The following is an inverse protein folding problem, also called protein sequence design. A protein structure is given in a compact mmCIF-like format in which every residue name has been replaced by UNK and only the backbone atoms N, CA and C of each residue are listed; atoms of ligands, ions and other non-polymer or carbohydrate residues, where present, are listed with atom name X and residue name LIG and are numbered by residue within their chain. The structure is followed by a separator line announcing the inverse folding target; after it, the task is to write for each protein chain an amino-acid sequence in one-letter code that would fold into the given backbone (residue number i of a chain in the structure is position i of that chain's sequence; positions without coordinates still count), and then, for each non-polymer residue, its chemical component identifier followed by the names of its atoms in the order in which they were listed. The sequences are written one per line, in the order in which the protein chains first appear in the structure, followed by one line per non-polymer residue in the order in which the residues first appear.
data_IF_699664237553
#
_entry.id   IF_699664237553
#
_cell.length_a   1.000
_cell.length_b   1.000
_cell.length_c   1.000
_cell.angle_alpha   90.00
_cell.angle_beta   90.00
_cell.angle_gamma   90.00
#
_symmetry.space_group_name_H-M   'P 1'
#
loop_
_entity.id
_entity.type
_entity.pdbx_description
1 polymer ?
#
# COMPACT_ATOMS: atom_id res chain seq x y z
N UNK A 1 -32.70 13.41 -26.06
CA UNK A 1 -31.19 13.80 -25.53
C UNK A 1 -30.32 12.73 -25.66
N UNK A 2 -29.85 13.14 -26.59
CA UNK A 2 -28.49 11.51 -27.18
C UNK A 2 -27.83 11.57 -26.04
N UNK A 3 -27.82 9.85 -25.64
CA UNK A 3 -27.24 9.54 -24.64
C UNK A 3 -25.81 9.15 -24.90
N UNK A 4 -24.61 10.16 -24.41
CA UNK A 4 -23.65 10.07 -24.32
C UNK A 4 -23.39 9.01 -23.58
N UNK A 5 -23.20 7.80 -24.73
CA UNK A 5 -22.31 6.54 -24.76
C UNK A 5 -20.95 7.33 -23.61
N UNK A 6 -20.83 6.41 -22.90
CA UNK A 6 -19.40 6.50 -21.79
C UNK A 6 -18.27 6.32 -22.71
N UNK A 7 -17.57 7.42 -23.31
CA UNK A 7 -16.64 7.59 -24.31
C UNK A 7 -15.71 5.95 -23.99
N UNK A 8 -15.16 5.23 -25.14
CA UNK A 8 -14.26 3.88 -25.00
C UNK A 8 -12.57 4.86 -24.37
N UNK A 9 -12.73 5.69 -24.81
CA UNK A 9 -11.31 6.54 -24.07
C UNK A 9 -11.58 7.36 -22.58
N UNK A 10 -12.55 7.30 -22.30
CA UNK A 10 -12.69 7.64 -20.37
C UNK A 10 -12.29 5.89 -19.60
N UNK A 11 -12.60 4.90 -20.32
CA UNK A 11 -12.07 3.97 -19.12
C UNK A 11 -11.06 3.49 -20.05
N UNK A 12 -10.18 3.71 -21.12
CA UNK A 12 -9.16 3.67 -21.20
C UNK A 12 -8.39 4.17 -20.39
N UNK A 13 -8.39 5.43 -19.83
CA UNK A 13 -7.66 6.38 -19.04
C UNK A 13 -8.53 5.52 -17.96
N UNK A 14 -9.22 5.23 -17.41
CA UNK A 14 -9.53 4.93 -15.78
C UNK A 14 -9.29 3.46 -15.62
N UNK A 15 -8.98 2.77 -16.70
CA UNK A 15 -8.28 1.37 -16.37
C UNK A 15 -6.87 1.08 -16.34
N UNK A 16 -5.94 2.07 -17.17
CA UNK A 16 -4.99 2.41 -17.79
C UNK A 16 -3.82 3.12 -16.71
N UNK A 17 -4.39 4.17 -16.12
CA UNK A 17 -3.36 4.97 -14.82
C UNK A 17 -3.99 4.53 -13.71
N UNK A 18 -5.17 3.57 -13.36
CA UNK A 18 -5.50 3.43 -12.48
C UNK A 18 -4.85 1.99 -12.13
N UNK A 19 -4.37 1.13 -13.13
CA UNK A 19 -3.80 0.26 -12.79
C UNK A 19 -1.98 0.52 -12.89
N UNK A 20 -1.61 1.37 -13.82
CA UNK A 20 -0.33 1.57 -13.52
C UNK A 20 -0.30 2.47 -12.35
N UNK A 21 -0.87 3.34 -11.73
CA UNK A 21 -0.83 3.59 -10.01
C UNK A 21 -0.82 2.91 -8.96
N UNK A 22 -1.29 1.90 -9.15
CA UNK A 22 -1.69 0.89 -8.24
C UNK A 22 -0.56 0.03 -8.16
N UNK A 23 0.10 -0.03 -9.70
CA UNK A 23 1.12 -0.79 -9.98
C UNK A 23 2.28 -0.98 -8.94
N UNK A 24 2.84 0.93 -9.09
CA UNK A 24 3.80 1.48 -8.92
C UNK A 24 4.07 1.54 -7.18
N UNK A 25 2.31 1.89 -6.78
CA UNK A 25 2.43 1.63 -5.15
C UNK A 25 2.70 0.27 -4.70
N UNK A 26 2.03 -0.78 -5.25
CA UNK A 26 2.68 -2.20 -5.36
C UNK A 26 3.71 -2.34 -4.68
N UNK A 27 4.66 -2.00 -6.24
CA UNK A 27 6.04 -2.17 -6.38
C UNK A 27 6.85 -1.23 -5.25
N UNK A 28 6.00 -0.36 -4.55
CA UNK A 28 6.78 0.28 -3.46
C UNK A 28 6.64 -0.07 -2.60
N UNK A 29 5.11 -0.95 -1.52
CA UNK A 29 4.95 -1.35 -0.73
C UNK A 29 5.69 -2.80 -0.85
N UNK A 30 6.32 -3.94 -1.44
CA UNK A 30 6.40 -4.76 -1.80
C UNK A 30 7.98 -4.77 -2.05
N UNK A 31 8.48 -4.52 -3.21
CA UNK A 31 9.22 -4.99 -3.77
C UNK A 31 10.92 -3.82 -3.16
N UNK A 32 10.54 -2.78 -2.87
CA UNK A 32 11.76 -1.70 -2.11
C UNK A 32 12.06 -2.63 -1.01
N UNK A 33 11.38 -2.43 -0.29
CA UNK A 33 11.71 -3.44 1.06
C UNK A 33 12.52 -4.33 0.79
N UNK A 34 12.59 -5.89 0.07
CA UNK A 34 13.61 -6.55 -0.57
C UNK A 34 14.00 -5.91 -1.18
N UNK A 35 14.75 -4.85 -1.83
CA UNK A 35 15.16 -4.68 -2.96
C UNK A 35 16.97 -4.12 -1.91
N UNK A 36 16.00 -3.38 -0.44
CA UNK A 36 16.95 -2.37 0.13
C UNK A 36 17.47 -3.86 0.98
N UNK A 37 17.01 -4.88 1.49
CA UNK A 37 17.94 -5.98 2.12
C UNK A 37 18.92 -6.61 1.21
N UNK A 38 18.42 -7.11 -0.08
CA UNK A 38 19.21 -7.94 -0.96
C UNK A 38 20.45 -6.63 -1.93
N UNK A 39 20.28 -5.32 -1.52
CA UNK A 39 21.08 -4.79 -2.67
C UNK A 39 22.12 -3.58 -2.10
N UNK A 40 21.26 -3.01 -0.96
CA UNK A 40 21.73 -1.85 -0.11
C UNK A 40 22.29 -2.19 1.40
N UNK A 41 21.34 -2.89 2.26
CA UNK A 41 22.12 -3.28 3.65
C UNK A 41 20.91 -4.06 4.46
N UNK A 42 21.04 -4.86 4.80
CA UNK A 42 20.02 -5.47 5.57
C UNK A 42 19.74 -4.68 7.35
N UNK A 43 20.40 -3.72 7.58
CA UNK A 43 19.62 -2.58 8.48
C UNK A 43 17.96 -2.32 8.39
N UNK A 44 17.24 -2.99 9.42
CA UNK A 44 16.13 -2.67 9.18
C UNK A 44 15.60 -1.47 9.52
N UNK A 45 16.55 -0.02 10.15
CA UNK A 45 16.47 1.36 10.12
C UNK A 45 16.79 1.68 8.65
N UNK A 46 17.11 1.18 7.59
CA UNK A 46 16.80 2.24 6.42
C UNK A 46 15.29 1.83 6.07
N UNK A 47 14.91 0.34 5.94
CA UNK A 47 12.96 0.24 5.72
C UNK A 47 12.32 1.45 6.25
N UNK A 48 12.56 1.10 7.67
CA UNK A 48 11.52 2.05 8.44
C UNK A 48 11.91 3.57 8.20
N UNK A 49 12.87 4.12 7.79
CA UNK A 49 12.71 5.62 7.30
C UNK A 49 12.50 6.12 6.20
N UNK A 50 12.96 5.06 4.95
CA UNK A 50 12.34 4.97 3.53
C UNK A 50 10.17 5.00 4.13
N UNK A 51 9.87 4.02 4.74
CA UNK A 51 8.20 4.36 4.83
C UNK A 51 7.75 5.22 6.06
N UNK A 52 8.59 5.76 7.06
CA UNK A 52 7.63 6.75 7.60
C UNK A 52 8.68 8.15 6.74
N UNK A 53 9.22 8.18 5.60
CA UNK A 53 9.96 10.03 5.17
C UNK A 53 8.67 9.66 3.42
N UNK A 54 8.44 8.87 3.61
CA UNK A 54 7.59 8.28 2.47
C UNK A 54 5.89 8.84 2.58
N UNK A 55 5.68 7.96 4.07
CA UNK A 55 4.30 8.46 4.37
C UNK A 55 3.94 9.62 4.86
N UNK A 56 4.93 10.75 5.14
CA UNK A 56 4.89 11.86 5.77
C UNK A 56 5.33 12.63 4.14
N UNK A 57 5.81 12.72 3.00
CA UNK A 57 5.87 13.46 2.05
C UNK A 57 4.58 13.06 1.04
N UNK A 58 4.17 11.98 1.43
CA UNK A 58 2.88 11.63 0.25
C UNK A 58 1.86 12.05 1.03
N UNK A 59 1.73 12.31 2.12
CA UNK A 59 0.68 13.26 3.17
C UNK A 59 0.79 14.76 2.56
N UNK A 60 1.92 15.52 2.60
CA UNK A 60 2.05 16.77 1.84
C UNK A 60 1.94 17.10 0.66
N UNK A 61 2.35 16.33 0.10
CA UNK A 61 2.17 16.38 -1.59
C UNK A 61 0.87 16.08 -1.44
N UNK A 62 -0.45 15.06 -1.14
CA UNK A 62 -1.46 15.16 -1.43
C UNK A 62 -2.22 16.48 -0.75
N UNK A 63 -2.07 17.35 0.17
CA UNK A 63 -1.99 18.55 0.40
C UNK A 63 -2.14 19.87 -0.52
N UNK A 64 -0.84 19.74 -0.86
CA UNK A 64 -0.05 20.55 -1.57
C UNK A 64 -0.99 20.54 -2.81
N UNK A 65 -0.91 19.42 -3.93
CA UNK A 65 -1.37 19.42 -4.94
C UNK A 65 -2.95 19.48 -4.91
N UNK A 66 -3.41 18.49 -4.13
CA UNK A 66 -4.90 18.97 -4.05
C UNK A 66 -5.01 20.74 -3.98
N UNK A 67 -4.71 21.44 -3.28
CA UNK A 67 -5.22 22.32 -3.28
C UNK A 67 -4.82 23.44 -4.50
N UNK A 68 -3.18 23.09 -5.26
CA UNK A 68 -2.53 23.39 -6.52
C UNK A 68 -3.45 23.40 -7.56
N UNK A 69 -4.20 21.91 -7.66
CA UNK A 69 -5.02 21.68 -8.92
C UNK A 69 -6.65 21.94 -8.83
N UNK A 70 -6.94 22.25 -7.60
CA UNK A 70 -8.06 23.62 -7.35
C UNK A 70 -8.18 24.36 -7.48
N UNK A 71 -7.02 25.34 -7.24
CA UNK A 71 -6.74 26.97 -7.89
C UNK A 71 -6.71 26.88 -9.07
N UNK A 72 -5.72 26.34 -9.67
CA UNK A 72 -6.00 26.27 -11.19
C UNK A 72 -6.83 25.75 -11.73
N UNK A 73 -7.81 24.74 -11.64
CA UNK A 73 -9.04 24.33 -12.33
C UNK A 73 -8.32 23.37 -13.14
N UNK A 74 -7.07 22.80 -13.37
CA UNK A 74 -6.23 21.58 -14.21
C UNK A 74 -5.98 20.68 -13.48
N UNK A 75 -6.78 19.17 -13.75
CA UNK A 75 -6.12 17.98 -13.47
C UNK A 75 -4.84 17.31 -14.09
N UNK A 76 -5.17 17.42 -15.57
CA UNK A 76 -4.38 16.87 -16.59
C UNK A 76 -2.74 16.96 -16.28
N UNK A 77 -2.85 18.34 -16.27
CA UNK A 77 -1.04 18.82 -16.19
C UNK A 77 -0.42 18.31 -14.79
N UNK A 78 -0.93 17.65 -13.88
CA UNK A 78 -0.45 17.08 -12.79
C UNK A 78 -0.38 15.76 -12.59
N UNK A 79 -1.45 15.04 -13.30
CA UNK A 79 -1.53 13.85 -13.52
C UNK A 79 -0.75 13.48 -14.22
N UNK A 80 -0.43 14.06 -15.53
CA UNK A 80 0.30 13.38 -17.08
C UNK A 80 2.33 13.36 -16.45
N UNK A 81 2.37 15.07 -16.17
CA UNK A 81 3.45 15.57 -15.70
C UNK A 81 4.54 14.56 -14.47
N UNK A 82 3.64 14.10 -13.37
CA UNK A 82 3.63 13.10 -12.13
C UNK A 82 3.37 11.94 -12.41
N UNK A 83 3.00 11.15 -13.28
CA UNK A 83 3.60 9.90 -13.70
C UNK A 83 4.55 9.77 -14.70
N UNK A 84 4.83 10.81 -15.29
CA UNK A 84 6.18 10.80 -16.27
C UNK A 84 7.76 10.92 -15.04
N UNK A 85 7.36 11.74 -13.97
CA UNK A 85 8.52 12.04 -13.22
C UNK A 85 8.50 10.85 -12.12
N UNK A 86 7.17 10.17 -11.94
CA UNK A 86 7.21 8.98 -11.01
C UNK A 86 7.74 8.01 -11.43
N UNK A 87 7.75 7.60 -13.07
CA UNK A 87 8.30 6.51 -13.52
C UNK A 87 9.55 6.34 -14.02
N UNK A 88 10.18 8.00 -14.00
CA UNK A 88 11.69 8.29 -13.91
C UNK A 88 12.40 8.12 -12.63
N UNK A 89 11.52 8.46 -11.63
CA UNK A 89 12.38 8.21 -10.08
C UNK A 89 11.96 6.88 -9.41
N UNK A 90 11.40 6.11 -9.88
CA UNK A 90 10.99 4.52 -9.75
C UNK A 90 12.54 3.71 -10.62
N UNK A 91 12.87 4.34 -11.48
CA UNK A 91 13.67 4.02 -12.05
C UNK A 91 15.45 4.82 -11.77
N UNK A 92 15.27 5.93 -10.91
CA UNK A 92 16.39 6.19 -10.18
C UNK A 92 16.73 5.10 -8.59
N UNK A 93 15.54 5.25 -8.61
CA UNK A 93 15.70 4.49 -7.01
C UNK A 93 16.11 3.13 -7.15
N UNK A 94 15.98 2.44 -8.40
CA UNK A 94 17.08 1.34 -8.91
C UNK A 94 18.11 1.25 -8.86
N UNK A 95 18.42 2.51 -9.75
CA UNK A 95 19.80 2.62 -9.51
C UNK A 95 20.94 3.02 -8.39
N UNK A 96 20.12 2.96 -6.91
CA UNK A 96 21.01 3.11 -6.23
C UNK A 96 21.58 2.23 -5.67
N UNK A 97 21.50 1.29 -5.97
CA UNK A 97 22.44 -0.12 -5.69
C UNK A 97 23.56 -0.27 -6.57
N UNK A 98 23.85 1.04 -7.80
CA UNK A 98 25.11 1.01 -8.26
C UNK A 98 25.98 2.27 -7.48
N UNK A 99 25.67 3.05 -6.09
CA UNK A 99 26.29 3.85 -5.37
C UNK A 99 26.86 2.76 -4.34
N UNK A 100 25.98 1.84 -4.32
CA UNK A 100 26.68 0.91 -2.82
C UNK A 100 27.44 -0.07 -4.21
N UNK A 101 27.58 -0.32 -4.88
CA UNK A 101 28.66 -0.86 -6.26
C UNK A 101 29.66 -0.25 -6.33
N UNK A 102 29.39 1.01 -6.42
CA UNK A 102 30.74 2.07 -6.63
C UNK A 102 31.88 1.43 -6.20
N UNK A 103 32.64 1.05 -5.64
CA UNK A 103 33.49 0.65 -4.92
C UNK A 103 34.37 2.08 -4.26
N UNK A 104 33.32 3.34 -4.07
CA UNK A 104 33.97 4.47 -3.72
C UNK A 104 33.31 4.78 -2.21
N UNK A 105 34.29 5.05 -1.12
CA UNK A 105 33.77 4.94 0.36
C UNK A 105 32.78 5.61 0.78
N UNK A 106 32.44 7.06 0.08
CA UNK A 106 31.12 7.86 0.08
C UNK A 106 30.23 7.94 0.07
N UNK A 107 30.16 6.79 -0.82
CA UNK A 107 28.56 6.65 -2.11
C UNK A 107 28.02 5.56 -1.07
N UNK A 108 28.83 4.53 -0.61
CA UNK A 108 28.55 2.82 -0.23
C UNK A 108 27.95 3.83 1.20
N UNK A 109 28.90 4.49 1.68
CA UNK A 109 28.40 5.15 3.02
C UNK A 109 26.69 5.90 2.92
N UNK A 110 26.98 6.68 1.70
CA UNK A 110 25.21 7.40 1.15
C UNK A 110 24.21 6.55 0.60
N UNK A 111 24.36 5.05 0.42
CA UNK A 111 23.57 4.01 -0.20
C UNK A 111 22.14 4.03 0.47
N UNK A 112 22.20 3.99 1.94
CA UNK A 112 20.79 4.21 2.40
C UNK A 112 20.29 5.23 2.74
N UNK A 113 20.74 6.03 2.48
CA UNK A 113 20.10 7.92 2.41
C UNK A 113 19.91 8.09 1.48
N UNK A 114 20.33 7.60 0.45
CA UNK A 114 20.14 7.98 -1.28
C UNK A 114 18.77 6.97 -1.69
N UNK A 115 18.85 5.72 -0.81
CA UNK A 115 16.98 5.28 -1.24
C UNK A 115 16.57 5.53 -0.37
N UNK A 116 16.38 6.11 1.20
CA UNK A 116 15.51 7.11 1.54
C UNK A 116 15.03 8.24 0.79
N UNK A 117 15.98 9.22 0.23
CA UNK A 117 15.59 10.40 -0.49
C UNK A 117 15.15 10.07 -2.00
N UNK A 118 15.58 8.69 -2.73
CA UNK A 118 14.67 8.97 -3.96
C UNK A 118 13.35 8.44 -3.93
N UNK A 119 13.68 7.37 -3.09
CA UNK A 119 11.94 6.80 -2.39
C UNK A 119 11.05 8.21 -1.68
N UNK A 120 11.56 9.29 -1.48
CA UNK A 120 10.52 10.07 -0.80
C UNK A 120 10.37 11.08 -2.00
N UNK A 121 11.48 10.77 -2.74
CA UNK A 121 11.26 12.11 -4.55
C UNK A 121 9.95 11.08 -4.95
N UNK A 122 10.02 9.58 -5.12
CA UNK A 122 9.39 8.87 -6.18
C UNK A 122 7.76 8.76 -5.67
N UNK A 123 7.74 8.50 -4.12
CA UNK A 123 6.71 9.01 -3.58
C UNK A 123 5.95 10.30 -3.16
N UNK A 124 6.52 11.18 -3.40
CA UNK A 124 5.75 13.05 -4.10
C UNK A 124 5.38 13.02 -4.86
N UNK A 125 5.76 13.00 -6.15
CA UNK A 125 5.02 12.53 -7.64
C UNK A 125 4.04 11.53 -7.47
N UNK A 126 4.25 10.71 -6.87
CA UNK A 126 3.49 9.56 -7.08
C UNK A 126 2.21 10.17 -6.46
N UNK A 127 1.91 10.74 -5.28
CA UNK A 127 1.07 11.29 -4.39
C UNK A 127 0.53 12.50 -5.26
N UNK A 128 1.25 13.60 -6.23
CA UNK A 128 0.92 14.04 -6.87
C UNK A 128 0.06 13.82 -8.51
N UNK A 129 -0.07 12.82 -8.90
CA UNK A 129 0.01 11.94 -10.12
C UNK A 129 -1.04 11.18 -9.38
N UNK A 130 -1.39 10.41 -8.76
CA UNK A 130 -2.39 9.61 -7.84
C UNK A 130 -3.52 10.29 -7.48
N UNK A 131 -2.69 10.10 -6.38
CA UNK A 131 -3.80 11.03 -4.97
C UNK A 131 -4.91 12.06 -5.19
N UNK A 132 -4.00 13.21 -5.54
CA UNK A 132 -4.41 14.41 -6.18
C UNK A 132 -4.91 14.83 -7.04
N UNK A 133 -3.92 14.30 -8.13
CA UNK A 133 -4.37 14.22 -9.52
C UNK A 133 -4.90 13.30 -10.21
N UNK A 134 -5.34 12.01 -10.41
CA UNK A 134 -5.60 11.45 -10.97
C UNK A 134 -7.24 11.09 -10.26
N UNK A 135 -7.13 10.43 -9.04
CA UNK A 135 -8.68 10.38 -7.95
C UNK A 135 -9.17 11.43 -8.24
N UNK A 136 -8.43 12.73 -8.19
CA UNK A 136 -9.90 13.98 -8.15
C UNK A 136 -10.37 14.14 -9.53
N UNK A 137 -9.02 13.66 -10.58
CA UNK A 137 -9.78 14.11 -12.01
C UNK A 137 -11.00 13.07 -12.25
N UNK A 138 -10.49 11.88 -11.86
CA UNK A 138 -11.88 10.67 -11.81
C UNK A 138 -13.25 11.17 -11.36
N UNK A 139 -13.10 11.68 -9.83
CA UNK A 139 -14.17 12.27 -9.13
C UNK A 139 -14.87 13.29 -10.10
N UNK A 140 -14.06 14.27 -10.93
CA UNK A 140 -14.83 15.26 -11.70
C UNK A 140 -15.55 14.62 -12.80
N UNK A 141 -14.76 13.67 -12.84
CA UNK A 141 -15.77 12.86 -14.43
C UNK A 141 -16.73 11.79 -14.10
N UNK A 142 -17.08 11.44 -12.31
CA UNK A 142 -17.86 10.53 -12.39
C UNK A 142 -19.05 11.38 -12.16
N UNK A 143 -20.30 10.24 -12.59
CA UNK A 143 -21.83 11.17 -11.96
C UNK A 143 -22.80 9.75 -12.04
N UNK A 144 -24.04 10.27 -11.45
CA UNK A 144 -24.86 8.92 -10.98
C UNK A 144 -25.42 7.91 -11.85
N UNK A 145 -24.77 7.85 -13.71
CA UNK A 145 -25.04 7.04 -14.31
C UNK A 145 -23.35 6.46 -14.44
N UNK A 146 -22.03 6.63 -14.25
CA UNK A 146 -21.64 5.59 -13.96
C UNK A 146 -20.76 5.51 -12.41
N UNK A 147 -21.34 6.17 -11.42
CA UNK A 147 -20.68 5.77 -10.40
C UNK A 147 -20.51 4.24 -9.55
N UNK A 148 -21.82 3.43 -10.37
CA UNK A 148 -21.66 2.44 -10.44
C UNK A 148 -20.70 1.56 -10.54
N UNK A 149 -20.15 1.90 -11.92
CA UNK A 149 -19.16 1.35 -12.97
C UNK A 149 -17.60 1.49 -12.02
N UNK A 150 -17.53 2.56 -12.13
CA UNK A 150 -16.53 4.03 -11.81
C UNK A 150 -16.01 2.96 -9.98
N UNK A 151 -17.18 2.75 -9.11
CA UNK A 151 -16.97 2.38 -7.77
C UNK A 151 -16.67 0.54 -8.24
N UNK A 152 -17.11 0.17 -8.92
CA UNK A 152 -16.52 -1.25 -8.79
C UNK A 152 -14.98 -1.33 -9.93
N UNK A 153 -14.41 -0.63 -10.96
CA UNK A 153 -13.06 -0.69 -10.88
C UNK A 153 -12.42 -0.12 -9.89
N UNK A 154 -12.70 0.75 -9.24
CA UNK A 154 -11.66 1.24 -8.16
C UNK A 154 -11.72 0.25 -6.82
N UNK A 155 -12.58 -0.48 -7.04
CA UNK A 155 -12.81 -2.20 -5.61
C UNK A 155 -11.76 -2.75 -6.66
N UNK A 156 -11.65 -3.04 -7.81
CA UNK A 156 -10.70 -4.30 -8.45
C UNK A 156 -9.55 -3.88 -8.16
N UNK A 157 -9.05 -2.68 -9.10
CA UNK A 157 -7.94 -1.99 -9.72
C UNK A 157 -6.84 -2.07 -8.44
N UNK A 158 -7.08 -2.16 -7.18
CA UNK A 158 -6.22 -2.04 -6.29
C UNK A 158 -5.42 -3.74 -6.17
N UNK A 159 -6.36 -4.48 -6.14
CA UNK A 159 -6.65 -6.19 -6.08
C UNK A 159 -5.53 -6.71 -7.01
N UNK A 160 -6.10 -6.17 -8.20
CA UNK A 160 -5.61 -6.76 -9.39
C UNK A 160 -4.26 -6.35 -9.61
N UNK A 161 -4.27 -5.52 -9.52
CA UNK A 161 -2.81 -4.62 -9.53
C UNK A 161 -1.37 -5.13 -8.74
N UNK A 162 -2.03 -5.78 -7.19
CA UNK A 162 -1.53 -6.17 -6.37
C UNK A 162 -1.00 -7.64 -6.81
N UNK A 163 -2.11 -8.43 -6.94
CA UNK A 163 -1.91 -9.94 -7.85
C UNK A 163 -1.01 -9.82 -9.04
N UNK A 164 -0.78 -8.75 -10.04
CA UNK A 164 0.06 -8.75 -10.92
C UNK A 164 1.25 -8.47 -10.44
N UNK A 165 0.88 -7.11 -10.04
CA UNK A 165 2.84 -6.64 -9.44
C UNK A 165 3.34 -7.27 -8.56
N UNK A 166 2.67 -8.59 -7.62
CA UNK A 166 3.54 -9.21 -7.03
C UNK A 166 4.44 -11.12 -7.58
N UNK A 167 3.11 -11.31 -8.42
CA UNK A 167 3.63 -12.35 -9.42
C UNK A 167 4.48 -12.05 -10.24
N UNK A 168 4.28 -11.39 -11.10
CA UNK A 168 5.06 -10.44 -12.39
C UNK A 168 6.51 -9.94 -11.99
N UNK A 169 6.53 -9.23 -10.53
CA UNK A 169 7.37 -8.76 -10.11
C UNK A 169 8.46 -9.64 -9.79
N UNK A 170 7.67 -10.82 -8.98
CA UNK A 170 8.52 -11.92 -8.43
C UNK A 170 9.36 -12.59 -9.37
N UNK A 171 8.80 -12.84 -10.28
CA UNK A 171 9.33 -13.48 -11.44
C UNK A 171 10.21 -12.46 -12.19
N UNK A 172 10.15 -10.95 -12.44
CA UNK A 172 11.18 -10.75 -13.37
C UNK A 172 12.29 -10.51 -12.36
N UNK A 173 12.12 -10.51 -10.69
CA UNK A 173 13.67 -10.24 -10.04
C UNK A 173 14.52 -11.62 -10.42
N UNK A 174 13.35 -12.45 -10.54
CA UNK A 174 14.26 -13.68 -10.35
C UNK A 174 15.13 -14.01 -11.77
N UNK A 175 15.02 -13.77 -12.77
CA UNK A 175 15.45 -13.80 -14.11
C UNK A 175 17.09 -13.25 -14.34
N UNK A 176 17.69 -14.33 -14.61
CA UNK A 176 19.38 -13.93 -14.50
C UNK A 176 19.52 -14.47 -13.49
N UNK A 177 18.76 -14.72 -12.10
CA UNK A 177 19.50 -15.29 -11.07
C UNK A 177 19.94 -16.88 -11.08
N UNK A 178 21.47 -17.23 -10.67
CA UNK A 178 21.83 -18.63 -11.04
C UNK A 178 21.51 -19.35 -10.21
N UNK A 179 21.27 -18.89 -9.05
CA UNK A 179 20.72 -19.53 -7.83
C UNK A 179 19.39 -20.23 -7.66
N UNK A 180 18.81 -19.45 -8.65
CA UNK A 180 17.18 -19.85 -8.50
C UNK A 180 16.86 -21.63 -8.53
N UNK A 181 16.25 -22.05 -7.87
CA UNK A 181 16.07 -23.40 -7.68
C UNK A 181 17.36 -24.32 -7.50
N UNK A 182 17.95 -23.56 -6.76
CA UNK A 182 19.14 -24.45 -5.88
C UNK A 182 19.20 -24.11 -4.15
N UNK A 183 19.66 -25.13 -4.10
CA UNK A 183 19.66 -24.98 -2.38
C UNK A 183 20.16 -24.13 -1.50
N UNK A 184 21.18 -23.10 -2.44
CA UNK A 184 21.96 -21.87 -2.38
C UNK A 184 21.48 -20.94 -2.87
N UNK A 185 20.24 -20.77 -2.47
CA UNK A 185 19.62 -19.27 -3.46
C UNK A 185 20.36 -17.83 -2.48
N UNK A 186 20.42 -17.06 -3.48
CA UNK A 186 21.12 -16.02 -3.14
C UNK A 186 20.60 -14.74 -3.47
N UNK A 187 19.79 -13.74 -2.22
CA UNK A 187 19.29 -12.96 -3.37
C UNK A 187 19.81 -11.76 -3.67
N UNK A 188 20.81 -11.16 -3.30
CA UNK A 188 21.71 -10.58 -3.82
C UNK A 188 22.32 -10.34 -4.92
N UNK A 189 21.95 -11.68 -5.96
CA UNK A 189 22.31 -11.90 -7.49
C UNK A 189 20.75 -11.66 -8.33
N UNK A 190 19.27 -11.61 -7.69
CA UNK A 190 18.32 -10.88 -7.73
C UNK A 190 18.11 -9.95 -9.19
N UNK A 191 17.88 -9.32 -9.97
CA UNK A 191 17.86 -8.79 -11.20
C UNK A 191 16.58 -7.52 -10.47
N UNK A 192 16.61 -7.05 -9.64
CA UNK A 192 15.57 -6.13 -9.33
C UNK A 192 15.55 -4.57 -10.27
N UNK A 193 16.69 -4.66 -11.26
CA UNK A 193 16.88 -3.62 -12.55
C UNK A 193 15.84 -3.53 -13.40
N UNK A 194 16.06 -5.29 -13.74
CA UNK A 194 14.84 -5.36 -14.66
C UNK A 194 13.25 -5.10 -14.34
N UNK A 195 12.91 -5.20 -13.09
CA UNK A 195 11.51 -4.60 -12.81
C UNK A 195 11.83 -3.14 -12.43
N UNK A 196 12.77 -2.62 -11.95
CA UNK A 196 12.49 -1.06 -11.92
C UNK A 196 12.45 -0.20 -13.34
N UNK A 197 13.16 -0.72 -14.49
CA UNK A 197 13.25 -0.12 -15.76
C UNK A 197 11.77 -0.81 -16.17
N UNK A 198 11.75 -1.72 -16.54
CA UNK A 198 10.04 -1.94 -16.81
C UNK A 198 8.84 -1.23 -16.09
N UNK A 199 8.91 -1.42 -14.69
CA UNK A 199 8.00 -0.46 -14.11
C UNK A 199 7.99 1.01 -14.49
N UNK A 200 8.91 1.11 -14.53
CA UNK A 200 9.23 3.10 -14.74
C UNK A 200 9.14 3.53 -16.11
N UNK A 201 9.71 2.59 -17.10
CA UNK A 201 9.04 2.92 -18.78
C UNK A 201 7.95 2.79 -19.05
N UNK A 202 7.13 1.74 -18.35
CA UNK A 202 5.33 1.46 -18.25
C UNK A 202 4.77 2.38 -17.75
N UNK A 203 4.95 3.44 -16.76
CA UNK A 203 4.66 4.34 -16.07
C UNK A 203 4.91 6.00 -16.22
N UNK A 204 6.36 5.81 -17.23
CA UNK A 204 6.19 7.00 -18.54
C UNK A 204 5.75 7.04 -19.90
N UNK A 205 5.34 5.55 -20.41
CA UNK A 205 4.58 5.41 -21.44
C UNK A 205 3.19 5.80 -20.96
N UNK A 206 2.89 5.57 -19.90
CA UNK A 206 1.40 5.74 -19.49
C UNK A 206 1.31 7.45 -19.26
N UNK A 207 1.99 7.97 -18.58
CA UNK A 207 2.31 9.25 -18.35
C UNK A 207 2.32 10.54 -19.78
N UNK A 208 3.02 9.69 -21.04
CA UNK A 208 3.23 10.55 -21.87
C UNK A 208 1.55 10.01 -23.08
N UNK A 209 0.98 9.00 -22.91
CA UNK A 209 -0.28 8.95 -23.40
C UNK A 209 -1.37 9.36 -22.76
N UNK A 210 -1.23 10.11 -21.60
CA UNK A 210 -2.44 10.50 -21.06
C UNK A 210 -2.14 12.02 -21.31
N UNK A 211 -0.92 12.56 -21.40
CA UNK A 211 -0.74 13.87 -22.19
C UNK A 211 -1.60 14.11 -23.48
N UNK A 212 -2.13 12.90 -24.43
CA UNK A 212 -2.80 13.16 -25.33
C UNK A 212 -4.46 12.75 -25.40
N UNK A 213 -4.39 12.01 -24.54
CA UNK A 213 -5.75 11.21 -24.45
C UNK A 213 -6.72 11.65 -23.04
N UNK A 214 -6.20 12.57 -21.85
CA UNK A 214 -6.55 12.95 -21.29
C UNK A 214 -7.30 13.99 -21.39
N UNK A 215 -8.51 14.56 -20.74
CA UNK A 215 -9.20 15.83 -21.02
C UNK A 215 -9.52 16.32 -19.23
N UNK A 216 -9.38 17.28 -19.16
CA UNK A 216 -9.93 18.13 -18.02
C UNK A 216 -11.45 18.15 -17.89
N UNK A 217 -12.78 17.82 -16.80
CA UNK A 217 -13.77 17.98 -17.08
C UNK A 217 -14.11 19.58 -17.13
N UNK A 218 -15.02 20.01 -18.44
CA UNK A 218 -15.06 21.50 -18.56
C UNK A 218 -15.96 21.83 -17.64
N UNK A 219 -16.37 21.37 -16.48
CA UNK A 219 -17.34 22.17 -15.21
C UNK A 219 -16.00 22.16 -14.61
N UNK A 220 -15.24 21.71 -14.44
CA UNK A 220 -13.93 22.31 -13.20
C UNK A 220 -13.49 23.81 -13.66
N UNK A 221 -13.62 24.89 -12.47
CA UNK A 221 -13.46 25.97 -12.58
C UNK A 221 -12.43 26.33 -11.61
N UNK A 222 -11.21 26.98 -11.68
CA UNK A 222 -10.52 27.56 -11.04
C UNK A 222 -11.27 28.01 -9.30
N UNK A 223 -10.99 27.38 -8.61
CA UNK A 223 -11.23 27.53 -7.12
C UNK A 223 -10.29 28.59 -6.08
N UNK A 224 -10.22 29.44 -6.19
CA UNK A 224 -9.36 30.39 -5.65
C UNK A 224 -9.96 31.42 -4.01
N UNK A 225 -10.01 30.67 -3.37
CA UNK A 225 -10.66 31.34 -1.78
C UNK A 225 -8.91 31.39 -0.97
N UNK A 226 -9.06 32.82 -0.79
CA UNK A 226 -8.20 33.57 -0.11
C UNK A 226 -6.16 33.11 -0.62
N UNK A 227 -5.40 33.12 0.15
CA UNK A 227 -4.10 32.58 -0.37
C UNK A 227 -4.03 31.16 -0.51
N UNK A 228 -2.96 31.17 -0.75
CA UNK A 228 -2.31 29.98 -0.81
C UNK A 228 -2.69 28.65 0.45
N UNK A 229 -1.64 29.47 1.48
CA UNK A 229 -1.78 29.00 2.51
C UNK A 229 -3.06 28.84 3.55
N UNK A 230 -3.32 29.55 3.37
CA UNK A 230 -5.12 29.71 3.81
C UNK A 230 -5.95 28.87 3.31
N UNK A 231 -5.98 28.50 2.03
CA UNK A 231 -6.92 27.38 1.55
C UNK A 231 -5.62 25.58 1.48
N UNK A 232 -4.99 25.78 2.18
CA UNK A 232 -4.21 24.73 2.46
C UNK A 232 -4.22 24.12 3.77
N UNK A 233 -4.27 24.95 4.72
CA UNK A 233 -4.93 25.22 6.48
C UNK A 233 -6.33 25.13 6.39
N UNK A 234 -6.85 25.36 5.89
CA UNK A 234 -8.71 25.17 5.57
C UNK A 234 -9.13 23.52 5.30
N UNK A 235 -8.40 22.99 4.96
CA UNK A 235 -8.72 21.70 4.92
C UNK A 235 -8.51 21.08 6.27
N UNK A 236 -7.86 21.33 7.73
CA UNK A 236 -7.29 21.33 8.96
C UNK A 236 -8.35 21.95 9.84
N UNK A 237 -8.94 22.81 9.43
CA UNK A 237 -10.22 23.46 10.25
C UNK A 237 -11.30 22.38 10.80
N UNK A 238 -10.97 22.44 12.20
CA UNK A 238 -11.57 21.34 12.94
C UNK A 238 -13.18 22.10 13.52
N UNK A 239 -13.34 23.58 13.11
CA UNK A 239 -14.84 24.41 13.42
C UNK A 239 -15.75 23.13 12.35
N UNK A 240 -15.15 23.15 11.06
CA UNK A 240 -16.05 22.28 10.03
C UNK A 240 -16.62 20.73 10.42
N UNK A 241 -15.50 20.25 11.23
CA UNK A 241 -15.98 18.91 12.04
C UNK A 241 -16.87 18.91 13.01
N UNK A 242 -16.51 20.02 13.87
CA UNK A 242 -17.36 19.83 15.05
C UNK A 242 -18.69 20.09 14.80
N UNK A 243 -19.52 20.43 13.42
CA UNK A 243 -21.16 20.60 12.45
C UNK A 243 -21.07 19.05 11.95
N UNK A 244 -20.70 17.87 12.31
CA UNK A 244 -20.43 16.77 11.79
C UNK A 244 -21.67 16.51 12.94
N UNK A 245 -23.24 15.85 13.01
CA UNK A 245 -23.56 15.35 14.08
C UNK A 245 -23.23 13.99 14.08
N UNK A 246 -22.24 13.33 13.52
CA UNK A 246 -22.07 12.00 13.69
C UNK A 246 -20.48 11.76 13.60
N UNK A 247 -20.16 13.22 14.36
CA UNK A 247 -18.47 12.98 14.60
C UNK A 247 -17.73 11.90 15.29
N UNK A 248 -18.37 11.51 16.77
CA UNK A 248 -18.17 10.54 17.53
C UNK A 248 -18.10 9.13 16.69
N UNK A 249 -18.96 9.00 16.02
CA UNK A 249 -19.10 7.81 15.22
C UNK A 249 -17.57 7.51 14.21
N UNK A 250 -17.57 8.42 13.09
CA UNK A 250 -17.09 8.83 12.68
C UNK A 250 -15.13 8.91 12.62
N UNK A 251 -14.83 9.49 13.61
CA UNK A 251 -13.37 9.43 14.76
C UNK A 251 -13.56 8.23 15.02
N UNK A 252 -14.59 7.05 15.93
CA UNK A 252 -14.50 5.33 16.25
C UNK A 252 -14.14 4.83 15.07
N UNK A 253 -14.74 4.92 13.89
CA UNK A 253 -14.71 4.11 12.61
C UNK A 253 -13.06 4.47 12.08
N UNK A 254 -12.50 5.83 11.98
CA UNK A 254 -11.31 5.53 11.48
C UNK A 254 -10.11 5.33 12.77
N UNK A 255 -10.45 5.18 13.79
CA UNK A 255 -9.73 4.60 14.95
C UNK A 255 -9.68 3.10 15.08
N UNK A 256 -10.67 2.50 14.42
CA UNK A 256 -11.18 1.23 13.91
C UNK A 256 -9.83 0.69 12.43
N UNK A 257 -9.71 1.67 11.89
CA UNK A 257 -8.97 1.67 10.71
C UNK A 257 -7.57 1.94 11.28
N UNK A 258 -7.53 2.71 11.57
CA UNK A 258 -6.01 3.00 12.52
C UNK A 258 -5.21 2.16 13.21
N UNK A 259 -5.97 1.42 13.94
CA UNK A 259 -6.22 0.57 15.21
C UNK A 259 -5.73 -1.06 14.78
N UNK A 260 -6.35 -1.44 13.40
CA UNK A 260 -6.03 -2.39 12.78
C UNK A 260 -4.61 -2.24 11.79
N UNK A 261 -4.45 -1.26 10.93
CA UNK A 261 -3.54 -0.78 9.89
C UNK A 261 -1.77 -0.38 10.44
N UNK A 262 -2.14 -0.41 12.17
CA UNK A 262 -0.85 -0.12 12.85
C UNK A 262 -0.03 -1.32 12.74
N UNK A 263 -0.74 -2.93 13.39
CA UNK A 263 -0.41 -3.93 13.10
C UNK A 263 0.16 -4.78 11.65
N UNK A 264 -1.07 -4.48 10.52
CA UNK A 264 -0.99 -4.29 9.31
C UNK A 264 0.82 -3.93 8.97
N UNK A 265 0.97 -2.52 9.14
CA UNK A 265 2.33 -1.81 8.38
C UNK A 265 3.74 -2.62 9.08
N UNK A 266 3.46 -2.80 10.26
CA UNK A 266 4.41 -3.22 10.68
C UNK A 266 5.72 -4.68 10.81
N UNK A 267 4.05 -5.91 9.90
CA UNK A 267 4.37 -7.22 9.53
C UNK A 267 4.51 -7.43 8.29
N UNK A 268 3.76 -6.41 7.68
CA UNK A 268 3.36 -6.55 5.97
C UNK A 268 4.86 -5.87 5.24
N UNK A 269 5.33 -4.72 5.83
CA UNK A 269 6.67 -3.91 5.74
C UNK A 269 7.64 -4.93 5.50
N UNK A 270 7.69 -5.64 6.50
CA UNK A 270 8.77 -6.93 6.52
C UNK A 270 8.61 -8.59 6.70
N UNK A 271 7.28 -8.54 5.39
CA UNK A 271 7.01 -10.31 5.17
C UNK A 271 8.06 -10.59 3.84
N UNK A 272 8.19 -9.85 3.21
CA UNK A 272 8.75 -10.10 1.95
C UNK A 272 9.98 -10.78 2.53
N UNK A 273 11.03 -9.91 3.67
CA UNK A 273 11.81 -10.02 4.05
C UNK A 273 12.11 -11.30 4.62
N UNK A 274 11.23 -11.92 5.63
CA UNK A 274 10.91 -13.09 6.78
C UNK A 274 10.71 -14.34 5.61
N UNK A 275 9.94 -14.14 4.81
CA UNK A 275 9.80 -15.32 3.70
C UNK A 275 10.85 -15.38 2.93
N UNK A 276 11.99 -14.24 2.51
CA UNK A 276 12.93 -14.88 2.06
C UNK A 276 14.17 -14.90 2.71
N UNK A 277 14.73 -14.66 3.81
CA UNK A 277 16.00 -14.37 4.95
C UNK A 277 15.59 -15.24 5.98
N UNK A 278 14.49 -15.82 6.97
CA UNK A 278 13.91 -16.50 7.35
C UNK A 278 13.54 -18.15 6.97
N UNK A 279 12.79 -17.82 6.02
CA UNK A 279 12.09 -19.15 5.49
C UNK A 279 12.69 -19.59 4.41
N UNK A 280 13.70 -18.87 3.42
CA UNK A 280 14.25 -19.57 2.49
C UNK A 280 13.50 -19.69 1.18
N UNK A 281 12.63 -18.60 1.08
CA UNK A 281 11.62 -18.71 -0.37
C UNK A 281 12.41 -17.40 -0.98
N UNK A 282 12.15 -18.06 -2.52
CA UNK A 282 12.64 -17.41 -3.49
C UNK A 282 12.53 -15.95 -3.77
N UNK A 283 12.37 -14.89 -4.23
CA UNK A 283 11.53 -13.85 -4.38
C UNK A 283 10.65 -13.98 -5.39
N UNK A 284 10.99 -15.13 -6.27
CA UNK A 284 9.72 -15.39 -7.40
C UNK A 284 8.30 -16.01 -6.42
N UNK A 285 8.85 -17.35 -5.37
CA UNK A 285 7.80 -18.08 -4.39
C UNK A 285 7.42 -17.35 -3.71
N UNK A 286 7.78 -16.11 -2.90
CA UNK A 286 7.80 -15.31 -1.94
C UNK A 286 6.34 -14.71 -2.93
N UNK A 287 6.54 -13.94 -3.96
CA UNK A 287 5.28 -13.32 -4.81
C UNK A 287 4.34 -14.19 -5.43
N UNK A 288 4.89 -15.68 -5.82
CA UNK A 288 3.73 -16.31 -5.69
C UNK A 288 2.62 -16.27 -4.22
N UNK A 289 3.34 -16.74 -3.37
CA UNK A 289 2.34 -17.09 -1.92
C UNK A 289 1.58 -15.85 -1.69
N UNK A 290 1.72 -14.53 -1.99
CA UNK A 290 1.04 -13.53 -1.34
C UNK A 290 -0.21 -13.26 -2.03
N UNK A 291 0.64 -13.56 -3.96
CA UNK A 291 0.15 -12.55 -5.28
C UNK A 291 -1.34 -13.74 -5.03
N UNK A 292 -1.11 -15.11 -5.20
CA UNK A 292 -2.19 -16.62 -4.91
C UNK A 292 -3.18 -16.39 -3.60
N UNK A 293 -2.51 -16.23 -2.33
CA UNK A 293 -3.74 -16.01 -1.22
C UNK A 293 -4.13 -14.19 -1.01
N UNK A 294 -3.82 -13.66 -2.05
CA UNK A 294 -4.34 -12.59 -1.63
C UNK A 294 -5.56 -12.05 -2.56
N UNK A 295 -5.33 -13.16 -4.21
CA UNK A 295 -6.15 -13.60 -5.30
C UNK A 295 -7.30 -14.08 -4.35
N UNK A 296 -7.61 -15.53 -3.92
CA UNK A 296 -7.89 -16.16 -3.20
C UNK A 296 -9.06 -15.47 -2.32
N UNK A 297 -7.93 -14.58 -1.34
CA UNK A 297 -8.95 -13.86 -0.28
C UNK A 297 -9.94 -12.91 -0.83
N UNK A 298 -9.54 -12.10 -1.82
CA UNK A 298 -10.28 -11.21 -2.52
C UNK A 298 -11.62 -12.12 -3.37
N UNK A 299 -11.46 -12.99 -4.32
CA UNK A 299 -12.55 -14.09 -4.27
C UNK A 299 -13.63 -14.46 -3.70
N UNK A 300 -12.76 -14.79 -2.72
CA UNK A 300 -13.72 -15.55 -1.14
C UNK A 300 -14.25 -14.22 -0.34
N UNK A 301 -14.08 -13.18 -0.81
CA UNK A 301 -14.38 -11.86 0.15
C UNK A 301 -15.89 -11.37 -0.13
N UNK A 302 -15.96 -11.41 -2.16
CA UNK A 302 -16.99 -10.95 -2.74
C UNK A 302 -18.40 -11.19 -2.44
N UNK A 303 -18.60 -12.16 -1.50
CA UNK A 303 -20.20 -12.17 -1.29
C UNK A 303 -20.01 -11.36 -0.11
N UNK A 304 -19.34 -10.94 0.56
CA UNK A 304 -19.48 -9.95 1.71
C UNK A 304 -20.11 -8.94 1.49
N UNK A 305 -19.72 -8.29 0.28
CA UNK A 305 -19.90 -7.33 -0.25
C UNK A 305 -21.46 -6.54 -0.02
N UNK A 306 -22.13 -7.88 -0.28
CA UNK A 306 -23.85 -7.71 0.47
C UNK A 306 -24.28 -7.96 1.54
N UNK A 307 -23.34 -8.44 2.53
CA UNK A 307 -23.49 -8.35 3.39
C UNK A 307 -22.92 -6.47 4.36
N UNK A 308 -22.21 -6.16 3.50
CA UNK A 308 -21.54 -5.14 4.13
C UNK A 308 -22.71 -3.60 3.80
N UNK A 309 -23.18 -4.30 2.47
CA UNK A 309 -24.32 -3.21 2.24
C UNK A 309 -25.35 -3.79 3.04
N UNK A 310 -25.96 -4.24 3.06
CA UNK A 310 -27.11 -4.66 4.50
C UNK A 310 -27.32 -4.46 5.69
N UNK A 311 -26.01 -3.26 6.16
CA UNK A 311 -25.97 -2.14 7.50
C UNK A 311 -25.13 -3.41 8.09
N UNK A 312 -24.46 -4.45 7.97
CA UNK A 312 -23.57 -5.24 9.20
C UNK A 312 -22.09 -5.09 9.31
N UNK A 313 -21.82 -3.49 8.58
CA UNK A 313 -20.47 -3.25 8.93
C UNK A 313 -19.88 -3.63 10.65
N UNK A 314 -19.90 -3.29 11.40
CA UNK A 314 -19.25 -3.87 12.43
C UNK A 314 -18.73 -4.92 12.72
N UNK A 315 -19.84 -5.70 12.46
CA UNK A 315 -20.25 -7.35 12.39
C UNK A 315 -18.97 -8.24 11.90
N UNK A 316 -18.96 -7.34 10.28
CA UNK A 316 -17.88 -7.52 9.36
C UNK A 316 -16.62 -7.55 9.79
N UNK A 317 -16.48 -6.46 10.57
CA UNK A 317 -15.11 -5.98 11.04
C UNK A 317 -14.40 -6.33 11.83
N UNK A 318 -15.77 -7.16 13.21
CA UNK A 318 -15.49 -7.79 14.12
C UNK A 318 -14.86 -9.10 13.80
N UNK A 319 -15.53 -10.15 12.48
CA UNK A 319 -15.11 -11.09 12.28
C UNK A 319 -13.75 -10.87 11.09
N UNK A 320 -13.47 -10.26 10.50
CA UNK A 320 -11.91 -9.44 10.16
C UNK A 320 -11.26 -9.42 10.93
N UNK A 321 -11.35 -9.03 11.79
CA UNK A 321 -10.14 -8.85 13.34
C UNK A 321 -9.99 -10.50 13.68
N UNK A 322 -10.71 -11.25 14.15
CA UNK A 322 -10.72 -13.04 14.48
C UNK A 322 -9.73 -13.52 13.42
N UNK A 323 -10.37 -13.31 12.19
CA UNK A 323 -10.02 -14.07 10.95
C UNK A 323 -8.47 -13.97 11.16
N UNK A 324 -8.14 -12.48 10.69
CA UNK A 324 -6.85 -11.88 10.79
C UNK A 324 -5.56 -12.42 11.80
N UNK A 325 -6.43 -12.35 13.49
CA UNK A 325 -5.28 -12.83 14.31
C UNK A 325 -5.45 -13.87 14.39
N UNK A 326 -5.90 -14.88 14.12
CA UNK A 326 -5.97 -16.53 13.89
C UNK A 326 -5.06 -16.58 12.78
N UNK A 327 -4.77 -16.25 11.59
CA UNK A 327 -4.40 -16.32 10.72
C UNK A 327 -2.78 -15.88 11.12
N UNK A 328 -2.50 -14.70 11.44
CA UNK A 328 -1.13 -14.08 12.33
C UNK A 328 -0.40 -14.88 12.97
N UNK A 329 -1.61 -15.32 14.05
CA UNK A 329 -0.98 -16.29 14.98
C UNK A 329 -0.56 -17.95 14.47
N UNK A 330 -1.52 -18.39 13.70
CA UNK A 330 -0.88 -19.54 12.76
C UNK A 330 0.09 -19.35 11.77
N UNK A 331 0.45 -18.52 11.45
CA UNK A 331 1.77 -17.77 10.82
C UNK A 331 3.05 -18.41 11.92
N UNK A 332 2.93 -17.43 12.76
CA UNK A 332 3.76 -17.43 13.96
C UNK A 332 3.97 -18.72 14.38
N UNK A 333 3.07 -19.75 14.50
CA UNK A 333 2.95 -20.57 15.21
C UNK A 333 3.15 -22.16 14.30
N UNK A 334 3.25 -22.50 13.01
CA UNK A 334 3.05 -23.22 12.09
C UNK A 334 4.20 -22.86 11.57
N UNK A 335 4.33 -21.71 10.97
CA UNK A 335 5.54 -21.52 10.11
C UNK A 335 7.12 -21.02 10.67
N UNK A 336 7.96 -21.78 10.90
CA UNK A 336 8.93 -21.09 11.70
C UNK A 336 10.11 -22.09 11.50
N UNK A 337 11.16 -21.06 10.39
CA UNK A 337 11.97 -21.35 9.73
C UNK A 337 11.89 -21.84 8.76
N UNK A 338 12.80 -22.62 8.25
CA UNK A 338 12.78 -22.93 6.94
C UNK A 338 12.91 -24.66 6.72
N UNK A 339 12.84 -25.18 7.85
CA UNK A 339 12.43 -26.68 7.86
C UNK A 339 10.96 -26.54 7.99
N UNK A 340 10.00 -25.65 8.77
CA UNK A 340 8.54 -26.17 7.94
C UNK A 340 7.95 -25.67 7.14
N UNK A 341 9.39 -25.65 5.61
CA UNK A 341 8.78 -25.53 4.41
C UNK A 341 8.79 -26.28 3.55
N UNK A 342 8.45 -26.82 2.35
CA UNK A 342 9.16 -27.50 1.23
C UNK A 342 9.75 -26.64 0.67
N UNK A 343 10.99 -25.58 0.70
CA UNK A 343 11.36 -25.36 -0.35
C UNK A 343 11.62 -25.55 -2.11
N UNK A 344 11.68 -26.96 -2.15
CA UNK A 344 12.14 -27.28 -3.09
C UNK A 344 10.86 -27.35 -4.05
N UNK A 345 9.83 -27.81 -3.50
CA UNK A 345 8.15 -27.62 -4.43
C UNK A 345 7.22 -26.98 -3.33
N UNK A 346 7.51 -25.10 -3.70
CA UNK A 346 6.44 -24.45 -3.47
C UNK A 346 4.49 -25.21 -3.42
N UNK A 347 4.43 -25.86 -3.67
CA UNK A 347 3.33 -26.37 -3.76
C UNK A 347 3.03 -28.02 -4.14
N UNK A 348 3.81 -28.54 -2.66
CA UNK A 348 3.64 -29.36 -1.83
C UNK A 348 2.31 -29.31 -0.68
N UNK A 349 2.03 -30.58 -0.77
CA UNK A 349 0.94 -30.51 0.38
C UNK A 349 1.50 -30.26 1.81
N UNK A 350 2.69 -30.35 2.32
CA UNK A 350 3.47 -29.79 3.45
C UNK A 350 3.85 -28.35 3.18
N UNK A 351 3.20 -27.48 2.69
CA UNK A 351 3.08 -26.19 2.32
C UNK A 351 1.87 -25.53 2.50
N UNK A 352 0.38 -26.95 2.91
CA UNK A 352 -0.32 -26.06 2.79
C UNK A 352 -1.02 -25.04 3.74
N UNK A 353 -0.01 -25.18 5.15
CA UNK A 353 -0.38 -24.11 6.12
C UNK A 353 0.06 -22.84 5.87
N UNK A 354 1.05 -22.96 4.98
CA UNK A 354 1.65 -21.35 4.71
C UNK A 354 0.09 -20.83 4.20
N UNK A 355 -0.29 -21.46 2.63
CA UNK A 355 -0.99 -20.87 1.86
C UNK A 355 -2.50 -20.63 2.75
N UNK A 356 -3.24 -21.74 3.39
CA UNK A 356 -3.91 -21.25 4.98
C UNK A 356 -3.77 -20.22 5.72
N UNK A 357 -3.05 -20.09 6.55
CA UNK A 357 -2.87 -18.96 7.22
C UNK A 357 -2.61 -17.41 6.24
N UNK A 358 -1.72 -17.46 5.46
CA UNK A 358 -1.72 -16.48 4.73
C UNK A 358 -2.87 -16.22 3.83
N UNK A 359 -3.62 -16.90 3.34
CA UNK A 359 -4.91 -16.64 2.94
C UNK A 359 -5.87 -15.71 4.08
N UNK A 360 -6.11 -16.44 5.55
CA UNK A 360 -6.87 -16.10 6.31
C UNK A 360 -6.22 -14.29 6.37
N UNK A 361 -4.85 -14.27 6.35
CA UNK A 361 -4.37 -12.53 7.03
C UNK A 361 -5.23 -12.03 5.92
N UNK A 362 -5.06 -12.58 4.17
CA UNK A 362 -5.42 -11.88 3.08
C UNK A 362 -7.23 -11.40 3.62
N UNK A 363 -7.82 -12.75 3.74
CA UNK A 363 -9.04 -12.23 3.84
C UNK A 363 -9.83 -11.46 5.14
N UNK A 364 -9.20 -11.45 5.90
CA UNK A 364 -9.22 -10.21 7.46
C UNK A 364 -8.72 -8.70 6.66
N UNK A 365 -7.84 -8.89 6.36
CA UNK A 365 -7.03 -7.81 5.58
C UNK A 365 -8.61 -7.08 4.84
N UNK A 366 -8.65 -7.77 3.51
CA UNK A 366 -9.90 -6.72 2.29
C UNK A 366 -11.21 -6.95 2.76
N UNK A 367 -11.33 -7.48 4.12
CA UNK A 367 -12.88 -7.43 4.30
C UNK A 367 -12.94 -6.64 5.37
N UNK A 368 -11.83 -5.96 6.22
CA UNK A 368 -11.80 -5.13 6.89
C UNK A 368 -11.53 -3.42 6.13
N UNK A 369 -10.68 -3.63 5.18
CA UNK A 369 -10.41 -2.63 4.46
C UNK A 369 -11.44 -2.40 3.27
N UNK A 370 -12.10 -2.95 2.92
CA UNK A 370 -13.76 -2.91 2.26
C UNK A 370 -14.75 -2.21 3.19
N UNK A 371 -14.78 -2.99 5.06
CA UNK A 371 -15.80 -2.47 5.61
C UNK A 371 -16.03 -0.91 6.11
N UNK A 372 -14.46 -0.94 6.71
CA UNK A 372 -13.49 0.25 7.56
C UNK A 372 -13.95 1.50 6.27
N UNK A 373 -13.74 1.28 5.55
CA UNK A 373 -13.74 2.65 4.29
C UNK A 373 -15.14 2.77 3.68
N UNK A 374 -16.64 2.16 4.34
CA UNK A 374 -17.65 2.05 3.54
C UNK A 374 -17.82 2.90 4.98
N UNK A 375 -17.64 2.46 6.04
CA UNK A 375 -18.17 3.17 7.14
C UNK A 375 -17.69 4.77 7.41
N UNK A 376 -16.85 5.07 6.86
CA UNK A 376 -16.31 6.55 7.17
C UNK A 376 -16.39 7.00 6.02
N UNK A 377 -16.97 6.01 4.83
CA UNK A 377 -17.69 7.16 3.61
C UNK A 377 -18.99 7.43 3.87
N UNK A 378 -19.71 6.70 4.69
CA UNK A 378 -21.41 6.92 4.86
C UNK A 378 -21.65 8.16 6.26
N UNK A 379 -20.15 7.98 6.70
CA UNK A 379 -20.48 9.52 7.66
C UNK A 379 -20.05 10.99 7.20
N UNK A 380 -19.43 10.72 6.17
CA UNK A 380 -19.00 12.00 5.75
C UNK A 380 -20.23 13.06 4.95
N UNK A 381 -20.22 14.53 5.87
CA UNK A 381 -21.25 15.38 4.84
C UNK A 381 -20.46 15.91 3.94
N UNK A 382 -21.63 16.00 2.72
CA UNK A 382 -21.33 16.25 1.21
C UNK A 382 -20.79 17.16 1.15
N UNK A 383 -20.72 18.58 2.05
CA UNK A 383 -20.45 20.07 1.90
C UNK A 383 -19.21 20.07 2.29
N UNK A 384 -18.16 19.09 2.98
CA UNK A 384 -17.07 19.62 3.34
C UNK A 384 -16.09 17.98 2.92
N UNK A 385 -15.92 17.52 2.01
CA UNK A 385 -15.03 16.22 1.59
C UNK A 385 -14.04 16.77 1.66
N UNK A 386 -13.17 17.72 1.44
CA UNK A 386 -11.68 17.78 1.27
C UNK A 386 -11.22 17.80 2.87
N UNK A 387 -11.69 18.24 3.70
CA UNK A 387 -11.14 18.68 5.27
C UNK A 387 -11.03 16.91 5.49
N UNK A 388 -12.39 16.03 5.19
CA UNK A 388 -12.55 14.61 5.83
C UNK A 388 -11.69 13.52 4.99
N UNK A 389 -11.39 13.71 3.34
CA UNK A 389 -10.56 13.37 2.55
C UNK A 389 -9.01 13.47 3.17
N UNK A 390 -8.82 14.86 4.01
CA UNK A 390 -7.21 14.99 4.61
C UNK A 390 -7.32 14.10 6.32
N UNK A 391 -8.48 13.94 6.66
CA UNK A 391 -8.40 13.01 8.11
C UNK A 391 -8.24 11.90 8.00
N UNK A 392 -9.11 11.38 6.43
CA UNK A 392 -8.91 9.86 6.11
C UNK A 392 -7.07 9.63 6.12
N UNK A 393 -6.49 10.44 4.78
CA UNK A 393 -5.02 10.31 4.45
C UNK A 393 -4.34 10.36 6.04
N UNK A 394 -4.45 11.51 7.45
CA UNK A 394 -3.75 10.67 8.64
C UNK A 394 -3.85 9.51 9.17
N UNK A 395 -5.38 9.07 9.27
CA UNK A 395 -5.94 7.82 10.26
C UNK A 395 -5.73 6.67 9.26
N UNK A 396 -5.46 6.75 7.79
CA UNK A 396 -5.70 5.59 7.59
C UNK A 396 -4.06 5.00 6.88
N UNK A 397 -3.31 6.29 6.60
CA UNK A 397 -2.13 6.24 5.87
C UNK A 397 -0.97 6.71 6.83
N UNK A 398 -1.04 7.76 7.50
CA UNK A 398 -0.11 8.67 8.06
C UNK A 398 0.51 7.58 9.49
N UNK A 399 -0.21 7.76 10.79
CA UNK A 399 -0.33 7.14 11.53
C UNK A 399 -0.29 5.80 11.48
N UNK A 400 -0.61 5.19 11.12
CA UNK A 400 -0.75 3.15 10.66
C UNK A 400 0.63 3.16 10.19
N UNK A 401 1.55 3.98 9.39
CA UNK A 401 2.72 3.63 8.92
C UNK A 401 3.82 3.68 9.30
N UNK A 402 3.62 4.99 10.24
CA UNK A 402 4.56 5.91 11.31
C UNK A 402 4.80 5.05 12.49
N UNK A 403 3.87 4.76 12.95
CA UNK A 403 3.82 4.08 14.39
C UNK A 403 3.69 2.62 14.10
N UNK A 404 3.10 1.66 12.96
CA UNK A 404 3.90 0.80 12.86
C UNK A 404 4.95 0.47 12.67
N UNK A 405 5.84 0.71 11.42
CA UNK A 405 6.97 0.74 11.07
C UNK A 405 8.31 0.91 12.31
N UNK A 406 8.13 1.73 12.95
CA UNK A 406 8.68 2.00 14.34
C UNK A 406 8.60 0.90 15.69
N UNK A 407 7.55 0.22 15.33
CA UNK A 407 7.07 -0.99 16.19
C UNK A 407 7.58 -2.28 15.69
N UNK A 408 7.30 -2.03 14.66
CA UNK A 408 8.02 -3.61 13.67
C UNK A 408 9.27 -3.47 13.65
N UNK A 409 10.49 -2.32 13.86
CA UNK A 409 11.69 -2.17 13.71
C UNK A 409 12.33 -2.50 14.83
N UNK A 410 11.37 -1.71 16.04
CA UNK A 410 11.71 -1.80 17.80
C UNK A 410 11.44 -3.66 17.76
N UNK A 411 10.97 -4.35 17.73
CA UNK A 411 10.33 -5.87 17.95
C UNK A 411 11.95 -6.56 17.25
N UNK A 412 12.38 -6.22 15.59
CA UNK A 412 12.96 -6.91 14.96
C UNK A 412 14.42 -6.75 15.70
N UNK A 413 14.86 -5.46 15.94
CA UNK A 413 15.90 -5.32 16.98
C UNK A 413 16.29 -5.79 17.92
N UNK A 414 15.15 -6.32 19.09
CA UNK A 414 15.31 -6.69 20.19
C UNK A 414 15.00 -8.26 19.95
N UNK A 415 14.29 -9.10 19.24
CA UNK A 415 14.76 -10.24 18.97
C UNK A 415 15.52 -11.02 18.47
N UNK A 416 16.22 -12.07 19.43
CA UNK A 416 17.59 -12.43 19.36
C UNK A 416 17.18 -13.38 18.05
N UNK A 417 18.22 -13.63 17.46
CA UNK A 417 18.71 -14.16 16.03
C UNK A 417 19.00 -15.76 16.22
N UNK A 418 18.45 -16.65 15.73
CA UNK A 418 19.54 -17.89 15.96
C UNK A 418 20.57 -17.98 15.78
N UNK A 419 20.74 -17.63 14.23
CA UNK A 419 22.45 -17.41 13.74
C UNK A 419 22.45 -16.02 13.21
N UNK A 420 23.44 -15.66 12.96
CA UNK A 420 23.46 -14.85 12.28
C UNK A 420 23.52 -14.82 10.73
N UNK A 421 22.71 -13.83 9.94
CA UNK A 421 22.71 -14.05 8.49
C UNK A 421 23.65 -12.80 8.33
N UNK A 422 24.81 -12.79 6.91
CA UNK A 422 25.45 -11.60 6.65
C UNK A 422 24.89 -11.24 5.24
N UNK A 423 24.97 -9.66 4.89
CA UNK A 423 24.53 -9.28 3.67
C UNK A 423 25.89 -9.91 2.43
N UNK A 424 26.10 -9.35 1.56
CA UNK A 424 27.46 -9.85 0.61
C UNK A 424 28.21 -9.09 0.86
N UNK A 425 28.10 -7.92 1.75
CA UNK A 425 29.23 -6.96 2.57
C UNK A 425 29.84 -7.53 3.61
N UNK A 426 29.33 -8.35 4.16
CA UNK A 426 29.65 -9.25 5.23
C UNK A 426 28.98 -8.37 6.54
N UNK A 427 28.01 -7.86 6.31
CA UNK A 427 27.10 -6.99 7.80
C UNK A 427 26.10 -7.69 8.12
N UNK A 428 26.11 -8.32 9.54
CA UNK A 428 25.09 -8.58 10.13
C UNK A 428 23.50 -8.10 9.52
N UNK A 429 22.55 -8.81 9.31
CA UNK A 429 20.99 -8.62 8.81
C UNK A 429 20.60 -8.67 9.91
N UNK A 430 19.46 -7.74 9.95
CA UNK A 430 17.95 -7.89 10.85
C UNK A 430 17.04 -8.61 10.47
N UNK A 431 17.27 -9.94 10.57
CA UNK A 431 15.91 -10.60 9.28
C UNK A 431 14.53 -10.71 10.48
N UNK A 432 13.61 -10.18 10.31
CA UNK A 432 12.57 -10.30 10.69
C UNK A 432 12.24 -12.00 11.53
N UNK A 433 11.56 -12.20 12.38
CA UNK A 433 11.54 -13.66 12.35
C UNK A 433 9.74 -13.64 12.65
N UNK A 434 9.43 -15.16 13.02
CA UNK A 434 7.95 -15.34 12.97
C UNK A 434 7.34 -15.00 14.33
N UNK A 435 7.66 -14.90 15.47
CA UNK A 435 7.67 -13.56 16.73
C UNK A 435 6.43 -12.45 16.12
N UNK A 436 7.32 -11.19 14.93
CA UNK A 436 6.22 -10.29 14.24
C UNK A 436 4.91 -10.45 14.34
N UNK A 437 4.84 -11.95 13.76
CA UNK A 437 3.47 -12.26 13.35
C UNK A 437 2.31 -12.03 14.39
N UNK A 438 2.88 -13.52 15.72
CA UNK A 438 2.18 -13.50 16.67
C UNK A 438 2.11 -12.07 17.44
N UNK A 439 3.40 -11.55 17.67
CA UNK A 439 2.79 -9.96 18.45
C UNK A 439 1.60 -8.96 17.40
N UNK A 440 1.61 -9.06 16.39
CA UNK A 440 0.73 -8.35 15.28
C UNK A 440 -0.57 -9.11 15.40
N UNK A 441 -1.03 -10.46 15.86
CA UNK A 441 -2.27 -10.90 15.55
C UNK A 441 -2.89 -10.55 17.37
N UNK A 442 -1.95 -10.16 18.13
CA UNK A 442 -1.85 -9.63 19.94
C UNK A 442 -2.44 -8.27 19.56
N UNK A 443 -1.71 -7.27 18.67
CA UNK A 443 -2.18 -6.13 18.88
C UNK A 443 -3.35 -6.28 17.43
N UNK A 444 -3.45 -7.08 16.56
CA UNK A 444 -4.77 -6.46 15.43
C UNK A 444 -5.61 -7.27 16.41
N UNK A 445 -6.05 -7.67 17.55
CA UNK A 445 -7.41 -8.20 18.22
C UNK A 445 -7.35 -6.26 19.52
N UNK A 446 -6.71 -5.68 19.56
CA UNK A 446 -6.91 -4.01 20.43
C UNK A 446 -7.96 -3.34 19.39
N UNK A 447 -8.00 -3.77 18.04
CA UNK A 447 -9.17 -3.18 17.02
C UNK A 447 -10.25 -3.48 17.94
N UNK A 448 -10.22 -3.84 18.50
CA UNK A 448 -11.76 -4.77 18.85
C UNK A 448 -11.98 -3.31 19.97
N UNK A 449 -11.06 -3.02 20.65
CA UNK A 449 -11.79 -1.73 21.62
C UNK A 449 -12.40 -0.52 21.06
N UNK A 450 -11.78 -0.12 20.08
CA UNK A 450 -12.41 1.11 19.40
C UNK A 450 -13.86 0.69 18.14
N UNK A 451 -13.66 -0.76 17.91
CA UNK A 451 -14.87 -0.90 17.04
C UNK A 451 -16.36 -1.20 18.28
N UNK A 452 -15.98 -1.66 19.37
CA UNK A 452 -17.13 -1.74 20.60
C UNK A 452 -17.47 -0.53 20.53
N UNK A 453 -17.22 0.41 21.10
CA UNK A 453 -17.07 1.97 21.00
C UNK A 453 -18.27 2.09 19.34
N UNK A 454 -17.71 1.94 18.73
CA UNK A 454 -18.03 2.78 17.41
C UNK A 454 -19.32 1.64 17.01
N UNK A 455 -19.28 0.46 17.26
CA UNK A 455 -20.44 -0.54 17.24
C UNK A 455 -21.86 -0.11 17.47
N UNK A 456 -21.63 0.83 18.81
CA UNK A 456 -22.72 1.47 19.66
C UNK A 456 -22.95 2.20 19.66
N UNK A 457 -21.98 3.16 18.54
CA UNK A 457 -22.82 4.50 18.26
C UNK A 457 -23.37 4.05 17.34
N UNK A 458 -23.04 3.55 16.07
CA UNK A 458 -23.42 2.83 14.99
C UNK A 458 -25.03 2.35 14.99
N UNK A 459 -25.21 1.53 15.92
CA UNK A 459 -26.35 1.35 16.21
C UNK A 459 -27.20 2.35 16.92
N UNK A 460 -26.85 3.39 17.37
CA UNK A 460 -28.01 4.45 17.90
C UNK A 460 -28.20 5.24 16.47
N UNK A 461 -27.77 4.89 15.67
CA UNK A 461 -27.66 5.70 14.08
C UNK A 461 -29.09 4.79 13.51
N UNK A 462 -28.48 3.84 13.06
CA UNK A 462 -29.11 2.93 12.39
C UNK A 462 -30.64 2.37 13.20
N UNK A 463 -30.55 2.24 14.31
CA UNK A 463 -31.69 1.57 14.90
C UNK A 463 -32.08 1.53 16.01
#
# INVERSE_FOLDING_TARGET
MKTKQTNKGFWAIVWGMGLAGQLCWNMENQWFNTFVYAKISGDVNIVTWMVIVSALVTTVSTFVFGTWSDRLGKRKIFVSCGYIIWGCTTILFGMTEYARDSGIGALIALSGALVVATDAIMSFFGSMAYDSGYSVWLNDHTNDRNAGQVGAALAVLPILSTVVGTVVGGMLINIGNPTVGTANYDPSQDNYQLLFWTMGLFVIIVGIASLFFMKDHPDVRSHKKGTFLEQLISVFQLETLNQNPHLKEMLLACAVNCAFFIPFNFYFTHLGNWLIYDIGLTTGDMGLVEGIALLLAALFTIPFAKVINSGKIPQICFASVLINSVGLFGISKFVTGPESINTDNLFSFDNLHLFFFVFLVGVGFVLISQAATIWVKMLFPEENRGALEGMKVIFFTLIPMFVGTLVGNFIIKHTPQPLPVYDVYGHIIDVPQENLFGIAGIMVLLTLIPLYFGSKEYRKRVG
#
